data_IF_898765173012
#
_entry.id   IF_898765173012
#
_cell.length_a   1.000
_cell.length_b   1.000
_cell.length_c   1.000
_cell.angle_alpha   90.00
_cell.angle_beta   90.00
_cell.angle_gamma   90.00
#
_symmetry.space_group_name_H-M   'P 1'
#
loop_
_entity.id
_entity.type
_entity.pdbx_description
1 polymer ?
#
# COMPACT_ATOMS: atom_id res chain seq x y z
N UNK A 1 -23.80 27.51 -25.33
CA UNK A 1 -23.22 26.42 -25.13
C UNK A 1 -22.38 26.62 -24.33
N UNK A 2 -21.45 27.23 -24.78
CA UNK A 2 -19.59 27.04 -24.36
C UNK A 2 -19.75 27.03 -22.54
N UNK A 3 -20.54 27.83 -22.23
CA UNK A 3 -20.51 28.07 -20.49
C UNK A 3 -20.78 26.76 -20.00
N UNK A 4 -21.85 26.38 -20.28
CA UNK A 4 -22.19 24.38 -19.71
C UNK A 4 -21.07 23.69 -19.85
N UNK A 5 -20.39 23.94 -20.65
CA UNK A 5 -19.08 22.88 -21.33
C UNK A 5 -18.03 23.21 -20.70
N UNK A 6 -17.69 24.20 -19.95
CA UNK A 6 -16.68 24.89 -19.03
C UNK A 6 -16.81 24.24 -17.60
N UNK A 7 -18.09 24.26 -17.28
CA UNK A 7 -18.89 24.11 -16.11
C UNK A 7 -18.38 22.47 -16.09
N UNK A 8 -18.71 21.57 -16.43
CA UNK A 8 -19.03 20.24 -17.15
C UNK A 8 -17.75 20.08 -16.83
N UNK A 9 -16.44 20.29 -17.64
CA UNK A 9 -14.88 20.16 -17.81
C UNK A 9 -14.59 20.30 -15.87
N UNK A 10 -15.25 21.61 -16.19
CA UNK A 10 -14.54 21.67 -14.37
C UNK A 10 -14.97 20.66 -13.06
N UNK A 11 -15.97 20.54 -13.46
CA UNK A 11 -16.34 19.69 -12.36
C UNK A 11 -15.45 17.69 -12.76
N UNK A 12 -15.76 17.79 -13.73
CA UNK A 12 -14.88 16.97 -14.45
C UNK A 12 -14.10 16.21 -13.72
N UNK A 13 -12.77 17.43 -13.99
CA UNK A 13 -11.81 17.11 -13.62
C UNK A 13 -11.60 17.27 -11.65
N UNK A 14 -12.29 17.84 -11.02
CA UNK A 14 -12.30 17.49 -9.99
C UNK A 14 -12.78 16.09 -9.35
N UNK A 15 -13.57 15.38 -10.11
CA UNK A 15 -13.72 14.32 -9.68
C UNK A 15 -12.74 13.17 -10.14
N UNK A 16 -11.76 13.43 -11.04
CA UNK A 16 -11.05 12.48 -11.78
C UNK A 16 -9.72 12.74 -10.61
N UNK A 17 -9.43 14.04 -10.22
CA UNK A 17 -8.65 14.47 -9.45
C UNK A 17 -8.91 13.76 -7.70
N UNK A 18 -10.01 13.89 -7.54
CA UNK A 18 -10.16 13.10 -6.50
C UNK A 18 -9.73 11.49 -6.50
N UNK A 19 -10.61 11.11 -7.71
CA UNK A 19 -10.18 9.63 -8.02
C UNK A 19 -8.98 9.14 -7.79
N UNK A 20 -7.87 9.88 -8.44
CA UNK A 20 -6.44 10.03 -8.51
C UNK A 20 -5.86 9.70 -6.93
N UNK A 21 -6.33 10.92 -6.06
CA UNK A 21 -6.05 10.98 -5.31
C UNK A 21 -5.96 9.69 -4.03
N UNK A 22 -7.67 9.35 -4.23
CA UNK A 22 -8.16 8.32 -3.57
C UNK A 22 -7.11 7.05 -3.65
N UNK A 23 -6.79 6.74 -5.33
CA UNK A 23 -6.25 5.21 -6.01
C UNK A 23 -4.77 5.61 -5.05
N UNK A 24 -4.07 6.84 -5.68
CA UNK A 24 -2.66 7.02 -4.56
C UNK A 24 -2.85 6.57 -2.83
N UNK A 25 -3.60 6.78 -2.40
CA UNK A 25 -4.15 7.31 -0.79
C UNK A 25 -4.09 5.42 -0.77
N UNK A 26 -4.64 5.03 -1.25
CA UNK A 26 -4.92 3.09 -1.10
C UNK A 26 -3.87 3.00 -1.45
N UNK A 27 -3.11 3.12 -2.29
CA UNK A 27 -1.64 2.01 -2.97
C UNK A 27 -0.70 2.77 -1.67
N UNK A 28 -0.79 3.79 -0.94
CA UNK A 28 -0.04 4.33 -0.02
C UNK A 28 -0.10 3.56 1.35
N UNK A 29 -1.52 3.17 1.47
CA UNK A 29 -1.62 2.89 2.73
C UNK A 29 -1.27 0.96 2.88
N UNK A 30 -1.34 0.72 1.91
CA UNK A 30 -0.64 -0.86 1.54
C UNK A 30 0.67 -0.84 1.50
N UNK A 31 1.39 -0.04 1.07
CA UNK A 31 2.89 -0.18 1.06
C UNK A 31 3.26 0.55 2.67
N UNK A 32 2.56 1.42 3.33
CA UNK A 32 2.82 1.39 4.71
C UNK A 32 2.32 -0.22 5.60
N UNK A 33 1.15 -0.39 5.56
CA UNK A 33 0.97 -2.01 5.61
C UNK A 33 2.50 -2.94 5.31
N UNK A 34 2.55 -3.21 4.22
CA UNK A 34 3.91 -4.11 3.98
C UNK A 34 4.83 -3.95 4.59
N UNK A 35 5.83 -2.44 4.41
CA UNK A 35 6.75 -2.46 5.44
C UNK A 35 6.31 -2.00 7.40
N UNK A 36 5.23 -2.12 7.76
CA UNK A 36 5.22 -2.73 8.87
C UNK A 36 5.25 -4.09 9.39
N UNK A 37 4.62 -4.75 8.30
CA UNK A 37 4.63 -6.43 8.21
C UNK A 37 6.16 -7.09 8.32
N UNK A 38 6.88 -6.40 7.26
CA UNK A 38 8.81 -6.45 7.04
C UNK A 38 9.18 -6.06 8.42
N UNK A 39 9.00 -4.95 8.92
CA UNK A 39 9.55 -4.68 10.15
C UNK A 39 9.35 -5.71 11.34
N UNK A 40 8.10 -6.28 11.41
CA UNK A 40 7.66 -7.16 12.77
C UNK A 40 8.68 -8.33 12.03
N UNK A 41 8.27 -8.97 10.71
CA UNK A 41 9.28 -9.94 10.24
C UNK A 41 10.78 -10.06 10.90
N UNK A 42 11.67 -8.84 10.74
CA UNK A 42 12.81 -9.37 11.06
C UNK A 42 13.00 -8.55 12.08
N UNK A 43 12.14 -7.86 13.26
CA UNK A 43 11.80 -8.17 14.89
C UNK A 43 11.84 -9.42 15.53
N UNK A 44 10.94 -10.22 14.92
CA UNK A 44 10.83 -11.87 15.18
C UNK A 44 11.50 -12.69 14.65
N UNK A 45 13.00 -11.77 14.01
CA UNK A 45 13.79 -12.57 13.41
C UNK A 45 15.03 -12.55 14.27
N UNK A 46 15.39 -11.27 14.66
CA UNK A 46 16.22 -11.13 16.17
C UNK A 46 15.73 -11.68 17.30
N UNK A 47 14.93 -11.63 17.33
CA UNK A 47 14.24 -12.13 19.08
C UNK A 47 14.27 -13.58 19.26
N UNK A 48 13.69 -13.82 17.90
CA UNK A 48 14.19 -15.93 17.86
C UNK A 48 15.49 -16.13 17.71
N UNK A 49 16.76 -15.28 18.04
CA UNK A 49 17.99 -15.79 17.96
C UNK A 49 18.62 -15.37 19.09
N UNK A 50 17.95 -15.36 20.29
CA UNK A 50 17.60 -15.15 21.58
C UNK A 50 17.52 -17.01 22.38
N UNK A 51 19.12 -17.32 22.53
CA UNK A 51 19.17 -18.37 22.78
C UNK A 51 19.14 -19.06 24.50
N UNK A 52 17.56 -19.67 24.99
CA UNK A 52 18.07 -20.15 26.03
C UNK A 52 19.10 -21.72 26.46
N UNK A 53 20.06 -20.79 27.51
CA UNK A 53 20.95 -21.48 28.04
C UNK A 53 20.31 -22.74 29.14
N UNK A 54 20.00 -24.41 29.04
CA UNK A 54 18.85 -25.27 29.87
C UNK A 54 20.02 -25.48 30.94
N UNK A 55 21.62 -25.42 30.64
CA UNK A 55 22.33 -25.64 31.41
C UNK A 55 22.82 -24.78 32.75
N UNK A 56 22.33 -23.23 32.67
CA UNK A 56 22.48 -22.27 33.32
C UNK A 56 21.22 -22.59 34.24
N UNK A 57 19.90 -23.02 34.03
CA UNK A 57 18.69 -23.48 34.63
C UNK A 57 18.96 -23.96 35.42
N UNK A 58 18.00 -24.06 36.94
CA UNK A 58 17.69 -25.19 38.22
C UNK A 58 16.87 -26.59 37.37
N UNK A 59 16.09 -26.07 36.52
CA UNK A 59 15.13 -27.51 35.94
C UNK A 59 15.58 -26.89 34.39
N UNK A 60 16.13 -28.02 33.62
CA UNK A 60 16.98 -27.96 32.45
C UNK A 60 16.00 -28.55 31.62
N UNK A 61 15.00 -29.70 32.30
CA UNK A 61 13.35 -30.01 31.29
C UNK A 61 12.55 -28.98 31.68
N UNK A 62 12.20 -28.06 32.11
CA UNK A 62 11.19 -27.05 32.03
C UNK A 62 11.99 -25.75 30.97
N UNK A 63 13.34 -25.71 30.94
CA UNK A 63 13.36 -24.49 29.80
C UNK A 63 14.08 -25.16 28.66
N UNK A 64 14.27 -26.72 28.03
CA UNK A 64 14.30 -27.32 27.20
C UNK A 64 12.79 -27.15 26.36
N UNK A 65 11.68 -27.65 27.23
CA UNK A 65 9.84 -27.60 26.86
C UNK A 65 9.93 -26.09 26.52
N UNK A 66 10.25 -25.22 27.26
CA UNK A 66 9.75 -23.65 26.17
C UNK A 66 11.04 -23.37 25.47
N UNK A 67 12.26 -23.83 25.28
CA UNK A 67 12.80 -23.49 24.29
C UNK A 67 11.86 -24.05 22.87
N UNK A 68 11.36 -25.27 22.93
CA UNK A 68 10.89 -26.27 22.25
C UNK A 68 9.54 -24.90 21.55
N UNK A 69 8.86 -24.75 22.62
CA UNK A 69 7.63 -23.77 22.37
C UNK A 69 7.92 -22.35 21.87
N UNK A 70 9.29 -21.91 21.90
CA UNK A 70 9.31 -20.28 21.81
C UNK A 70 9.59 -20.64 19.98
N UNK A 71 10.43 -22.08 19.30
CA UNK A 71 10.31 -22.00 18.10
C UNK A 71 9.43 -22.30 17.57
N UNK A 72 8.99 -23.12 17.83
CA UNK A 72 7.21 -23.58 17.17
C UNK A 72 6.27 -22.50 17.32
N UNK A 73 6.39 -21.35 17.96
CA UNK A 73 5.68 -20.19 17.87
C UNK A 73 6.16 -19.39 17.08
N UNK A 74 7.43 -18.92 17.13
CA UNK A 74 7.78 -18.49 16.12
C UNK A 74 8.00 -18.60 14.84
N UNK A 75 7.79 -19.55 14.61
CA UNK A 75 7.87 -20.55 13.15
C UNK A 75 6.35 -20.35 12.89
N UNK A 76 5.33 -20.47 13.73
CA UNK A 76 4.33 -20.30 13.22
C UNK A 76 3.97 -18.99 13.00
N UNK A 77 4.67 -18.05 14.02
CA UNK A 77 4.55 -16.08 13.41
C UNK A 77 5.05 -16.11 12.41
N UNK A 78 6.54 -16.68 12.23
CA UNK A 78 6.90 -16.30 10.45
C UNK A 78 6.33 -16.87 9.48
N UNK A 79 5.46 -17.74 9.52
CA UNK A 79 4.80 -18.57 8.56
C UNK A 79 3.25 -17.05 8.13
N UNK A 80 2.77 -16.73 9.28
CA UNK A 80 1.36 -15.84 9.29
C UNK A 80 2.34 -14.79 8.53
N UNK A 81 2.98 -14.20 8.92
CA UNK A 81 3.56 -12.55 8.26
C UNK A 81 4.26 -13.06 7.03
N UNK A 82 4.86 -14.12 6.75
CA UNK A 82 5.16 -14.43 5.01
C UNK A 82 3.76 -14.58 4.10
N UNK A 83 2.72 -14.85 4.56
CA UNK A 83 1.75 -15.15 4.09
C UNK A 83 1.19 -13.89 4.05
N UNK A 84 0.61 -12.76 4.93
CA UNK A 84 0.60 -11.84 5.19
C UNK A 84 1.25 -10.46 4.09
N UNK A 85 3.11 -10.49 3.71
CA UNK A 85 3.63 -10.22 2.71
C UNK A 85 3.36 -10.67 1.51
N UNK A 86 3.15 -11.52 1.31
CA UNK A 86 2.65 -12.44 -0.17
C UNK A 86 1.02 -12.10 -0.69
N UNK A 87 0.60 -11.58 0.30
CA UNK A 87 -1.20 -11.40 0.25
C UNK A 87 -0.98 -9.69 0.05
N UNK A 88 0.06 -8.49 0.51
CA UNK A 88 -0.23 -7.57 0.59
C UNK A 88 0.90 -7.26 -1.02
N UNK A 89 1.79 -7.75 -0.97
CA UNK A 89 2.32 -7.85 -2.20
C UNK A 89 1.17 -8.04 -3.48
N UNK A 90 0.53 -8.71 -3.73
CA UNK A 90 -0.69 -9.26 -4.18
C UNK A 90 -1.43 -7.86 -4.58
N UNK A 91 -1.92 -7.46 -3.44
CA UNK A 91 -3.08 -6.45 -3.50
C UNK A 91 -2.08 -5.22 -4.13
N UNK A 92 -1.14 -4.86 -3.73
CA UNK A 92 -0.24 -4.08 -4.47
C UNK A 92 -0.55 -3.92 -5.91
N UNK A 93 0.31 -5.26 -6.61
CA UNK A 93 -0.29 -5.17 -7.86
C UNK A 93 -1.27 -5.29 -8.11
N UNK A 94 -2.67 -5.57 -8.05
CA UNK A 94 -4.03 -5.40 -8.12
C UNK A 94 -4.29 -3.84 -8.16
N UNK A 95 -3.66 -3.25 -7.45
CA UNK A 95 -3.89 -1.49 -7.30
C UNK A 95 -3.29 -0.84 -8.49
N UNK A 96 -2.18 -0.90 -8.75
CA UNK A 96 -1.11 -0.64 -9.98
C UNK A 96 -1.96 -0.11 -11.46
N UNK A 97 -2.81 -0.92 -12.12
CA UNK A 97 -3.82 -0.24 -13.09
C UNK A 97 -4.90 0.63 -12.71
N UNK A 98 -5.52 0.32 -11.45
CA UNK A 98 -6.53 1.14 -11.24
C UNK A 98 -5.86 2.54 -10.72
N UNK A 99 -4.41 2.71 -10.07
CA UNK A 99 -4.35 3.79 -10.20
C UNK A 99 -3.84 4.48 -11.63
N UNK A 100 -3.04 3.84 -12.24
CA UNK A 100 -2.81 4.00 -13.88
C UNK A 100 -4.17 4.77 -14.69
N UNK A 101 -4.89 4.22 -14.31
CA UNK A 101 -6.61 4.46 -14.98
C UNK A 101 -6.91 5.42 -14.19
N UNK A 102 -6.74 5.98 -13.34
CA UNK A 102 -7.25 7.03 -12.39
C UNK A 102 -6.23 8.63 -12.62
N UNK A 103 -4.85 7.81 -13.18
CA UNK A 103 -3.51 9.65 -13.48
C UNK A 103 -4.32 9.54 -14.60
N UNK A 104 -4.11 8.35 -15.95
CA UNK A 104 -4.76 8.83 -17.22
C UNK A 104 -6.21 9.60 -17.62
N UNK A 105 -7.08 9.36 -16.62
CA UNK A 105 -8.26 10.15 -16.38
C UNK A 105 -8.00 11.17 -15.96
N UNK A 106 -7.62 11.88 -15.31
CA UNK A 106 -7.19 13.00 -14.71
C UNK A 106 -6.36 13.73 -15.97
N UNK A 107 -5.46 13.31 -16.50
CA UNK A 107 -4.12 13.96 -17.87
C UNK A 107 -5.39 14.03 -18.47
N UNK A 108 -6.16 13.24 -18.95
CA UNK A 108 -6.97 13.58 -20.51
C UNK A 108 -8.21 14.94 -19.93
N UNK A 109 -8.59 14.50 -18.66
CA UNK A 109 -9.45 15.32 -18.93
C UNK A 109 -8.61 17.21 -18.66
N UNK A 110 -7.44 16.74 -17.62
CA UNK A 110 -6.61 18.04 -17.67
C UNK A 110 -6.17 18.82 -19.15
N UNK A 111 -6.05 17.84 -20.09
CA UNK A 111 -5.79 18.60 -21.74
C UNK A 111 -6.86 18.69 -22.32
N UNK A 112 -8.16 18.26 -22.08
CA UNK A 112 -9.27 18.83 -22.76
C UNK A 112 -9.74 20.12 -22.04
N UNK A 113 -9.66 20.58 -20.85
CA UNK A 113 -9.66 21.79 -20.26
C UNK A 113 -8.48 22.83 -21.26
N UNK A 114 -7.15 22.37 -21.23
CA UNK A 114 -6.27 23.44 -21.82
C UNK A 114 -7.07 23.66 -23.23
N UNK A 115 -7.21 22.49 -23.71
CA UNK A 115 -7.32 22.83 -25.47
C UNK A 115 -9.13 23.70 -25.66
N UNK A 116 -9.89 23.30 -24.51
CA UNK A 116 -11.53 24.25 -24.33
C UNK A 116 -10.57 26.10 -24.43
N UNK A 117 -9.70 26.13 -23.43
CA UNK A 117 -9.12 27.88 -23.26
C UNK A 117 -8.22 28.31 -24.56
N UNK A 118 -7.72 27.20 -25.04
CA UNK A 118 -7.15 27.63 -26.22
C UNK A 118 -7.92 27.99 -27.34
N UNK A 119 -9.09 27.42 -27.69
CA UNK A 119 -10.16 27.31 -28.64
C UNK A 119 -10.81 28.94 -27.89
N UNK A 120 -11.31 28.90 -26.91
CA UNK A 120 -12.09 30.21 -26.87
C UNK A 120 -11.05 31.66 -26.74
N UNK A 121 -9.77 31.42 -26.37
CA UNK A 121 -8.76 32.37 -26.69
C UNK A 121 -8.93 32.65 -28.68
N UNK A 122 -8.53 31.87 -29.54
CA UNK A 122 -8.52 32.64 -30.88
C UNK A 122 -10.12 32.52 -31.26
N UNK A 123 -11.12 32.48 -30.70
CA UNK A 123 -12.49 32.79 -30.67
C UNK A 123 -12.80 34.38 -30.32
N UNK A 124 -12.17 35.28 -29.50
CA UNK A 124 -12.20 36.65 -28.99
C UNK A 124 -10.82 37.40 -29.72
N UNK A 125 -9.90 36.64 -30.39
CA UNK A 125 -9.00 37.75 -31.46
C UNK A 125 -9.15 37.86 -32.94
#
# INVERSE_FOLDING_TARGET
>A
MAANDHHSLAALGQVTALMRAAAEGRLAALRARAQQTEAQRRALDSAAKQVFDPAASADSGAVEQASLHWQRWVEQRRRALLSEESKLHAEIQNQLPHLAIAVGRDETVARLRADAVARQRREKD
#
